data_IF_520397425561
#
_entry.id   IF_520397425561
#
_cell.length_a   1.000
_cell.length_b   1.000
_cell.length_c   1.000
_cell.angle_alpha   90.00
_cell.angle_beta   90.00
_cell.angle_gamma   90.00
#
_symmetry.space_group_name_H-M   'P 1'
#
loop_
_entity.id
_entity.type
_entity.pdbx_description
1 polymer ?
#
# COMPACT_ATOMS: atom_id res chain seq x y z
N UNK A 1 -26.79 -39.51 24.63
CA UNK A 1 -25.32 -38.88 23.72
C UNK A 1 -25.95 -37.88 23.96
N UNK A 2 -24.86 -37.35 24.60
CA UNK A 2 -24.45 -35.93 24.69
C UNK A 2 -23.50 -35.15 23.61
N UNK A 3 -24.12 -34.39 22.65
CA UNK A 3 -23.23 -33.96 21.66
C UNK A 3 -22.47 -32.97 22.31
N UNK A 4 -20.94 -33.13 22.66
CA UNK A 4 -19.73 -32.82 22.83
C UNK A 4 -19.64 -31.24 21.28
N UNK A 5 -20.16 -30.57 22.02
CA UNK A 5 -19.77 -29.19 20.94
C UNK A 5 -18.39 -28.97 21.03
N UNK A 6 -17.63 -29.15 20.35
CA UNK A 6 -15.97 -28.83 20.70
C UNK A 6 -15.84 -27.27 20.48
N UNK A 7 -15.66 -26.06 21.11
CA UNK A 7 -15.37 -24.84 21.08
C UNK A 7 -14.00 -24.82 20.71
N UNK A 8 -14.05 -24.97 19.62
CA UNK A 8 -12.72 -24.59 18.47
C UNK A 8 -11.97 -23.36 19.54
N UNK A 9 -11.32 -23.45 20.35
CA UNK A 9 -10.13 -22.25 20.73
C UNK A 9 -9.85 -21.89 19.93
N UNK A 10 -10.09 -20.86 19.05
CA UNK A 10 -9.37 -19.70 18.36
C UNK A 10 -7.90 -19.47 18.82
N UNK A 11 -7.12 -19.86 18.08
CA UNK A 11 -5.94 -19.50 18.80
C UNK A 11 -5.23 -17.92 17.68
N UNK A 12 -5.10 -17.42 18.66
CA UNK A 12 -4.44 -16.20 18.66
C UNK A 12 -3.55 -16.43 17.25
N UNK A 13 -3.89 -15.33 16.09
CA UNK A 13 -2.79 -15.66 15.08
C UNK A 13 -1.46 -14.42 15.73
N UNK A 14 -0.47 -15.41 15.39
CA UNK A 14 0.70 -14.51 15.45
C UNK A 14 1.88 -13.66 14.41
N UNK A 15 1.27 -14.57 13.42
CA UNK A 15 1.77 -13.86 11.70
C UNK A 15 1.18 -14.16 10.68
N UNK A 16 0.40 -13.55 10.05
CA UNK A 16 0.29 -13.94 8.56
C UNK A 16 1.38 -14.33 7.35
N UNK A 17 3.00 -13.75 7.78
CA UNK A 17 3.99 -13.70 7.13
C UNK A 17 4.38 -15.50 7.34
N UNK A 18 4.51 -15.94 5.74
CA UNK A 18 5.47 -17.41 6.02
C UNK A 18 6.39 -17.48 6.56
N UNK A 19 7.27 -17.51 7.75
CA UNK A 19 8.35 -17.65 8.38
C UNK A 19 9.46 -19.06 7.25
N UNK A 20 9.04 -19.52 6.75
CA UNK A 20 9.49 -20.26 5.84
C UNK A 20 9.88 -19.40 4.50
N UNK A 21 9.27 -18.59 4.30
CA UNK A 21 10.20 -17.77 2.76
C UNK A 21 10.58 -16.48 3.23
N UNK A 22 12.10 -16.15 1.85
CA UNK A 22 12.53 -15.00 2.78
C UNK A 22 12.20 -14.22 1.90
N UNK A 23 11.41 -12.68 2.29
CA UNK A 23 11.71 -11.46 1.39
C UNK A 23 12.48 -11.39 0.21
N UNK A 24 12.19 -11.17 -1.24
CA UNK A 24 12.38 -11.15 -2.51
C UNK A 24 13.25 -9.97 -2.32
N UNK A 25 13.40 -8.53 -1.85
CA UNK A 25 13.38 -7.80 -1.78
C UNK A 25 15.04 -7.38 -1.80
N UNK A 26 15.58 -6.34 -2.09
CA UNK A 26 17.28 -5.92 -2.17
C UNK A 26 17.15 -5.61 -0.66
N UNK A 27 17.93 -5.14 -0.47
CA UNK A 27 18.88 -5.92 1.09
C UNK A 27 19.14 -3.98 1.40
N UNK A 28 17.97 -3.54 2.14
CA UNK A 28 17.62 -2.38 2.58
C UNK A 28 16.61 -1.61 2.10
N UNK A 29 15.93 -2.45 0.99
CA UNK A 29 14.95 -2.15 0.32
C UNK A 29 13.29 -1.41 1.05
N UNK A 30 12.75 -0.15 1.23
CA UNK A 30 11.60 -0.14 1.92
C UNK A 30 10.75 -0.92 1.80
N UNK A 31 10.16 -1.75 1.06
CA UNK A 31 9.13 -3.04 0.88
C UNK A 31 9.24 -3.80 2.20
N UNK A 32 10.50 -4.25 2.61
CA UNK A 32 10.64 -5.09 3.59
C UNK A 32 10.51 -4.52 4.73
N UNK A 33 10.16 -2.93 5.32
CA UNK A 33 9.47 -2.56 6.36
C UNK A 33 8.00 -2.71 5.93
N UNK A 34 7.71 -2.10 5.26
CA UNK A 34 6.16 -2.76 4.35
C UNK A 34 5.43 -3.15 5.17
N UNK A 35 5.84 -4.96 4.62
CA UNK A 35 5.45 -5.84 5.12
C UNK A 35 5.60 -6.44 6.06
N UNK A 36 6.49 -5.65 7.22
CA UNK A 36 6.68 -6.42 8.35
C UNK A 36 5.27 -5.26 8.90
N UNK A 37 5.32 -4.29 8.68
CA UNK A 37 4.26 -2.85 9.41
C UNK A 37 3.04 -3.89 8.73
N UNK A 38 2.56 -4.46 7.87
CA UNK A 38 1.72 -4.66 7.55
C UNK A 38 1.09 -5.71 8.41
N UNK A 39 2.08 -6.82 8.08
CA UNK A 39 1.78 -8.06 9.30
C UNK A 39 1.66 -7.62 10.66
N UNK A 40 2.07 -6.61 11.40
CA UNK A 40 2.06 -6.56 12.70
C UNK A 40 1.09 -5.35 12.66
N UNK A 41 0.33 -4.92 11.63
CA UNK A 41 -1.05 -4.53 11.86
C UNK A 41 -2.00 -5.39 11.65
N UNK A 42 -1.96 -6.41 10.77
CA UNK A 42 -3.14 -7.47 10.31
C UNK A 42 -3.16 -8.52 12.35
N UNK A 43 -1.94 -8.48 12.65
CA UNK A 43 -1.98 -9.17 14.07
C UNK A 43 -2.70 -8.61 14.84
N UNK A 44 -2.98 -7.07 15.04
CA UNK A 44 -2.96 -6.05 15.99
C UNK A 44 -4.55 -6.18 15.90
N UNK A 45 -5.05 -5.93 14.13
CA UNK A 45 -6.51 -6.07 14.36
C UNK A 45 -7.28 -8.09 14.74
N UNK A 46 -6.27 -8.97 14.67
CA UNK A 46 -6.85 -9.79 15.15
C UNK A 46 -7.89 -10.81 13.67
N UNK A 47 -7.87 -10.29 12.66
CA UNK A 47 -8.16 -10.58 11.80
C UNK A 47 -8.70 -11.86 11.37
N UNK A 48 -10.08 -12.69 11.45
CA UNK A 48 -9.83 -14.27 11.17
C UNK A 48 -9.49 -14.87 10.05
N UNK A 49 -8.75 -15.75 10.05
CA UNK A 49 -8.05 -16.40 8.67
C UNK A 49 -8.97 -16.68 8.00
N UNK A 50 -8.78 -16.36 6.41
CA UNK A 50 -9.69 -15.73 5.19
C UNK A 50 -10.51 -14.61 5.08
N UNK A 51 -10.29 -13.64 6.47
CA UNK A 51 -11.30 -12.33 6.39
C UNK A 51 -10.18 -11.17 5.85
N UNK A 52 -8.98 -11.54 5.53
CA UNK A 52 -8.28 -10.33 4.54
C UNK A 52 -7.95 -11.31 3.02
N UNK A 53 -8.70 -10.28 1.93
CA UNK A 53 -8.01 -10.20 0.30
C UNK A 53 -6.94 -9.05 0.31
N UNK A 54 -5.59 -10.00 -0.07
CA UNK A 54 -4.95 -8.98 -0.55
C UNK A 54 -4.28 -9.15 -2.05
N UNK A 55 -4.68 -7.93 -2.73
CA UNK A 55 -4.64 -7.72 -3.77
C UNK A 55 -3.21 -6.86 -4.24
N UNK A 56 -2.41 -7.56 -4.83
CA UNK A 56 -0.98 -7.29 -5.32
C UNK A 56 -0.85 -6.62 -6.76
N UNK A 57 -0.26 -5.65 -7.48
CA UNK A 57 0.28 -5.26 -8.70
C UNK A 57 1.46 -5.66 -9.56
N UNK A 58 1.59 -5.87 -10.47
CA UNK A 58 3.08 -6.21 -11.00
C UNK A 58 3.81 -5.06 -10.48
N UNK A 59 4.86 -5.40 -10.34
CA UNK A 59 6.34 -4.60 -9.80
C UNK A 59 7.31 -5.32 -8.35
N UNK A 60 8.16 -4.93 -8.41
CA UNK A 60 8.86 -5.51 -6.69
C UNK A 60 7.45 -5.84 -5.39
N UNK A 61 6.67 -4.83 -5.00
CA UNK A 61 5.96 -5.15 -4.30
C UNK A 61 4.46 -6.08 -4.52
N UNK A 62 4.46 -6.64 -5.96
CA UNK A 62 3.98 -7.47 -6.05
C UNK A 62 4.16 -8.70 -5.61
N UNK A 63 5.30 -9.31 -5.88
CA UNK A 63 6.28 -10.20 -5.45
C UNK A 63 5.26 -10.84 -3.43
N UNK A 64 5.05 -9.64 -3.02
CA UNK A 64 3.92 -9.86 -1.67
C UNK A 64 2.87 -10.83 -1.62
N UNK A 65 2.72 -11.29 -2.80
CA UNK A 65 1.78 -12.41 -2.72
C UNK A 65 1.80 -13.38 -1.68
N UNK A 66 3.19 -14.06 -2.14
CA UNK A 66 3.69 -15.25 -1.71
C UNK A 66 4.11 -15.34 -0.65
N UNK A 67 3.78 -14.58 -0.18
CA UNK A 67 4.86 -14.26 1.28
C UNK A 67 3.99 -14.31 2.54
N UNK A 68 1.89 -14.16 2.29
CA UNK A 68 1.20 -14.37 3.48
C UNK A 68 0.71 -15.70 3.21
N UNK A 69 0.23 -16.29 4.42
CA UNK A 69 -0.16 -17.53 4.63
C UNK A 69 -1.72 -17.42 5.20
N UNK A 70 -2.44 -18.08 5.41
CA UNK A 70 -3.92 -17.90 5.84
C UNK A 70 -5.00 -16.36 5.19
N UNK A 71 -4.27 -15.70 4.35
CA UNK A 71 -5.20 -15.27 3.89
C UNK A 71 -5.97 -15.24 2.31
N UNK A 72 -6.31 -14.80 1.69
CA UNK A 72 -6.86 -14.52 0.17
C UNK A 72 -6.17 -13.74 -0.50
N UNK A 73 -4.76 -14.35 -1.54
CA UNK A 73 -4.19 -13.24 -2.20
C UNK A 73 -4.15 -13.53 -3.52
N UNK A 74 -4.15 -12.02 -4.29
CA UNK A 74 -4.73 -11.92 -5.73
C UNK A 74 -3.73 -11.34 -6.91
N UNK A 75 -2.67 -11.78 -7.45
CA UNK A 75 -2.06 -11.21 -8.44
C UNK A 75 -2.77 -10.37 -9.62
N UNK A 76 -2.04 -9.38 -9.67
CA UNK A 76 -2.92 -9.00 -10.99
C UNK A 76 -2.28 -8.23 -12.42
N UNK A 77 -2.70 -7.93 -12.85
CA UNK A 77 -1.79 -6.99 -14.19
C UNK A 77 -1.56 -5.84 -13.81
N UNK A 78 -0.48 -4.69 -14.43
CA UNK A 78 0.11 -3.90 -13.93
C UNK A 78 -0.97 -2.32 -14.11
N UNK A 79 -1.34 -1.94 -12.91
CA UNK A 79 -2.29 -0.78 -12.74
C UNK A 79 -4.13 -1.20 -12.89
N UNK A 80 -3.99 -2.17 -12.35
CA UNK A 80 -5.27 -3.25 -12.08
C UNK A 80 -5.99 -3.89 -11.09
N UNK A 81 -4.97 -3.53 -10.23
CA UNK A 81 -4.88 -4.23 -8.50
C UNK A 81 -6.27 -3.78 -8.02
N UNK A 82 -6.63 -1.62 -7.99
CA UNK A 82 -7.93 -1.48 -7.52
C UNK A 82 -8.74 -1.50 -8.02
N UNK A 83 -8.91 -1.91 -9.11
CA UNK A 83 -10.16 -2.35 -10.05
C UNK A 83 -10.45 -3.58 -9.52
N UNK A 84 -9.78 -4.53 -9.67
CA UNK A 84 -9.65 -6.03 -8.97
C UNK A 84 -10.65 -6.21 -7.58
N UNK A 85 -9.10 -5.21 -6.34
CA UNK A 85 -9.90 -5.21 -5.18
C UNK A 85 -11.58 -4.43 -5.02
N UNK A 86 -11.88 -3.22 -5.68
CA UNK A 86 -13.28 -2.76 -5.90
C UNK A 86 -13.98 -4.01 -6.24
N UNK A 87 -13.95 -4.74 -6.94
CA UNK A 87 -15.25 -6.10 -7.67
C UNK A 87 -14.82 -7.20 -6.62
N UNK A 88 -13.73 -7.23 -5.81
CA UNK A 88 -13.72 -8.39 -5.09
C UNK A 88 -14.25 -7.60 -3.42
N UNK A 89 -14.22 -6.32 -3.40
CA UNK A 89 -15.01 -5.63 -1.88
C UNK A 89 -16.58 -5.49 -2.09
N UNK A 90 -17.05 -5.51 -3.49
CA UNK A 90 -18.73 -5.16 -3.98
C UNK A 90 -19.11 -6.48 -4.10
N UNK A 91 -18.40 -7.45 -4.27
CA UNK A 91 -18.79 -9.24 -4.20
C UNK A 91 -19.03 -9.23 -2.85
N UNK A 92 -17.89 -9.37 -2.03
CA UNK A 92 -18.07 -9.29 -0.58
C UNK A 92 -19.61 -9.00 -0.02
N UNK A 93 -19.78 -7.41 -0.33
CA UNK A 93 -20.96 -6.88 0.12
C UNK A 93 -21.89 -7.41 -0.07
N UNK A 94 -21.91 -7.90 -1.01
CA UNK A 94 -23.42 -8.50 -1.43
C UNK A 94 -23.75 -9.62 -1.11
N UNK A 95 -22.95 -10.43 -1.44
CA UNK A 95 -22.70 -12.11 -1.18
C UNK A 95 -22.34 -12.30 0.18
N UNK A 96 -21.56 -12.11 1.46
CA UNK A 96 -21.40 -12.41 2.62
C UNK A 96 -21.43 -10.85 3.88
N UNK A 97 -21.66 -10.05 3.07
CA UNK A 97 -22.22 -8.50 3.77
C UNK A 97 -21.05 -8.18 4.68
N UNK A 98 -19.85 -7.69 3.96
CA UNK A 98 -18.70 -7.22 4.60
C UNK A 98 -17.85 -7.92 5.35
N UNK A 99 -17.58 -8.86 4.84
CA UNK A 99 -16.53 -9.89 6.23
C UNK A 99 -14.88 -10.04 5.99
N UNK A 100 -14.53 -9.17 4.31
CA UNK A 100 -13.32 -8.86 3.81
C UNK A 100 -12.71 -7.41 4.05
N UNK A 101 -11.72 -7.54 4.34
CA UNK A 101 -10.90 -6.77 4.59
C UNK A 101 -9.82 -6.64 3.67
N UNK A 102 -10.44 -5.53 2.42
CA UNK A 102 -9.62 -6.34 1.64
C UNK A 102 -8.33 -4.71 1.17
N UNK A 103 -7.46 -5.48 0.95
CA UNK A 103 -5.74 -4.47 0.96
C UNK A 103 -5.58 -4.74 -0.78
N UNK A 104 -5.04 -3.73 -0.85
CA UNK A 104 -4.38 -3.50 -1.97
C UNK A 104 -2.72 -3.10 -1.58
N UNK A 105 -1.70 -3.98 -2.33
CA UNK A 105 -0.31 -3.27 -2.61
C UNK A 105 0.08 -2.94 -3.94
N UNK A 106 0.51 -1.92 -3.55
CA UNK A 106 0.85 -0.92 -5.18
C UNK A 106 2.17 -0.24 -5.72
N UNK A 107 2.78 -0.25 -6.23
CA UNK A 107 4.14 0.69 -6.49
C UNK A 107 3.62 2.29 -6.94
N UNK A 108 4.95 2.99 -6.66
CA UNK A 108 4.46 4.47 -7.57
C UNK A 108 3.80 4.24 -8.59
N UNK A 109 4.83 3.24 -9.85
CA UNK A 109 4.59 3.10 -11.05
C UNK A 109 3.03 2.52 -11.04
N UNK A 110 2.44 1.42 -10.86
CA UNK A 110 1.05 0.97 -10.85
C UNK A 110 0.16 2.04 -10.31
N UNK A 111 0.57 2.52 -9.33
CA UNK A 111 -0.77 3.98 -8.95
C UNK A 111 -0.96 4.64 -10.41
N UNK A 112 0.25 5.03 -10.72
CA UNK A 112 0.03 6.06 -11.68
C UNK A 112 -0.19 5.51 -13.26
N UNK A 113 -0.24 3.97 -13.36
CA UNK A 113 -1.02 3.50 -14.48
C UNK A 113 -2.56 3.23 -14.17
N UNK A 114 -2.76 2.58 -12.59
CA UNK A 114 -3.87 2.64 -12.97
C UNK A 114 -4.78 3.71 -11.99
N UNK A 115 -4.19 5.13 -11.91
CA UNK A 115 -4.92 6.30 -10.87
C UNK A 115 -6.36 6.61 -11.71
N UNK A 116 -6.61 6.38 -12.48
CA UNK A 116 -8.31 6.01 -13.05
C UNK A 116 -9.28 4.75 -11.89
N UNK A 117 -8.68 3.80 -11.72
CA UNK A 117 -9.41 2.57 -10.69
C UNK A 117 -9.21 3.70 -9.08
N UNK A 118 -7.99 4.26 -8.73
CA UNK A 118 -8.03 5.01 -7.85
C UNK A 118 -8.95 5.76 -7.44
N UNK A 119 -9.00 6.95 -8.50
CA UNK A 119 -10.06 8.03 -8.44
C UNK A 119 -11.59 7.30 -8.42
N UNK A 120 -11.84 6.30 -9.44
CA UNK A 120 -13.11 5.26 -9.17
C UNK A 120 -13.59 5.20 -8.18
N UNK A 121 -12.92 4.12 -7.50
CA UNK A 121 -12.93 3.79 -6.05
C UNK A 121 -12.84 4.31 -5.01
N UNK A 122 -12.66 6.04 -5.18
CA UNK A 122 -12.72 7.03 -3.80
C UNK A 122 -13.85 7.62 -4.28
N UNK A 123 -14.50 7.62 -5.20
CA UNK A 123 -16.04 8.43 -5.81
C UNK A 123 -16.93 7.48 -5.09
N UNK A 124 -16.78 5.95 -5.46
CA UNK A 124 -17.66 5.14 -4.84
C UNK A 124 -17.70 4.54 -3.45
N UNK A 125 -16.42 5.28 -2.96
CA UNK A 125 -16.22 4.97 -1.50
C UNK A 125 -16.30 3.04 -1.02
N UNK A 126 -15.51 2.66 -1.76
CA UNK A 126 -15.66 1.29 -1.72
C UNK A 126 -14.70 0.94 -0.42
N UNK A 127 -15.15 -0.45 0.02
CA UNK A 127 -14.38 -0.53 1.06
C UNK A 127 -13.08 -1.21 1.13
N UNK A 128 -12.10 -0.94 0.67
CA UNK A 128 -10.79 -1.16 -0.09
C UNK A 128 -9.61 0.03 0.95
N UNK A 129 -8.58 -0.88 1.26
CA UNK A 129 -7.47 -0.15 1.49
C UNK A 129 -6.03 0.01 0.70
N UNK A 130 -5.96 0.96 0.08
CA UNK A 130 -4.95 1.07 -0.47
C UNK A 130 -3.76 1.19 0.05
N UNK A 131 -2.39 0.42 -0.38
CA UNK A 131 -0.83 1.03 0.17
C UNK A 131 -0.20 1.32 -0.97
N UNK A 132 0.21 2.68 -1.14
CA UNK A 132 0.82 3.13 -2.61
C UNK A 132 2.61 3.14 -1.42
N UNK A 133 3.19 1.94 -2.34
CA UNK A 133 4.98 1.97 -2.06
C UNK A 133 5.89 2.48 -2.69
N UNK A 134 5.46 4.01 -2.46
CA UNK A 134 6.02 4.78 -3.15
C UNK A 134 7.63 5.29 -3.29
N UNK A 135 8.43 4.38 -4.15
CA UNK A 135 10.22 4.55 -3.90
C UNK A 135 10.41 5.82 -4.90
N UNK A 136 9.65 6.08 -5.93
CA UNK A 136 10.01 7.33 -7.02
C UNK A 136 10.20 6.61 -8.44
N UNK A 137 10.59 5.42 -8.73
CA UNK A 137 11.31 4.69 -9.74
C UNK A 137 10.36 3.21 -10.21
N UNK A 138 10.25 2.79 -11.25
CA UNK A 138 9.61 1.24 -11.55
C UNK A 138 11.25 0.81 -11.21
N UNK A 139 11.17 0.07 -10.16
CA UNK A 139 12.56 -0.87 -9.67
C UNK A 139 12.70 -1.91 -10.29
N UNK A 140 11.73 -2.59 -11.05
CA UNK A 140 11.91 -4.19 -11.13
C UNK A 140 12.54 -4.14 -12.74
N UNK A 141 12.06 -3.16 -13.35
CA UNK A 141 12.22 -2.46 -14.74
C UNK A 141 13.47 -2.01 -14.83
N UNK A 142 14.23 -1.55 -13.88
CA UNK A 142 15.37 -0.92 -14.17
C UNK A 142 15.96 0.72 -13.37
N UNK A 143 14.91 1.03 -12.97
CA UNK A 143 14.99 2.28 -12.48
C UNK A 143 14.27 3.54 -12.92
N UNK A 144 13.49 3.58 -13.94
CA UNK A 144 12.99 4.46 -14.55
C UNK A 144 11.81 5.66 -13.88
N UNK A 145 11.96 6.59 -14.04
CA UNK A 145 11.04 7.25 -13.18
C UNK A 145 9.39 7.40 -13.48
N UNK A 146 8.90 7.56 -12.48
CA UNK A 146 6.94 7.63 -12.55
C UNK A 146 6.75 8.75 -12.80
N UNK A 147 5.24 8.46 -12.70
CA UNK A 147 4.57 9.90 -12.31
C UNK A 147 5.01 10.42 -11.29
N UNK A 148 5.19 10.07 -9.87
CA UNK A 148 5.68 10.41 -8.53
C UNK A 148 6.84 10.61 -8.16
N UNK A 149 7.73 10.77 -9.38
CA UNK A 149 9.31 10.94 -9.01
C UNK A 149 9.66 12.41 -8.94
N UNK A 150 10.29 12.93 -8.09
CA UNK A 150 10.11 14.17 -7.57
C UNK A 150 11.15 14.85 -9.11
N UNK A 151 10.70 16.49 -8.80
CA UNK A 151 12.00 17.25 -9.66
C UNK A 151 13.28 17.29 -9.11
N UNK A 152 14.53 17.22 -10.09
CA UNK A 152 15.75 16.86 -10.07
C UNK A 152 16.29 15.35 -9.49
N UNK A 153 15.56 14.78 -9.63
CA UNK A 153 15.59 13.32 -8.97
C UNK A 153 16.04 12.64 -10.37
N UNK A 154 16.82 11.75 -10.07
CA UNK A 154 17.69 10.94 -11.03
C UNK A 154 17.69 9.71 -11.04
N UNK A 155 17.15 9.00 -12.57
CA UNK A 155 16.34 8.02 -12.62
C UNK A 155 17.31 7.73 -13.98
N UNK A 156 16.64 5.98 -14.29
CA UNK A 156 17.47 6.15 -15.86
C UNK A 156 16.85 5.93 -16.99
N UNK A 157 15.78 6.66 -16.71
CA UNK A 157 14.99 8.02 -17.54
C UNK A 157 15.61 9.08 -17.79
N UNK A 158 15.82 9.71 -16.72
CA UNK A 158 15.83 11.74 -16.23
C UNK A 158 17.82 11.21 -15.56
N UNK A 159 18.66 10.99 -16.51
CA UNK A 159 20.40 10.74 -15.80
C UNK A 159 20.55 12.21 -15.63
N UNK A 160 19.97 12.99 -15.75
CA UNK A 160 20.48 15.15 -15.71
C UNK A 160 19.78 15.26 -14.81
N UNK A 161 18.46 14.83 -14.17
CA UNK A 161 17.11 14.90 -12.89
C UNK A 161 16.21 14.86 -13.59
N UNK A 162 15.23 14.18 -13.06
CA UNK A 162 13.68 15.08 -13.43
C UNK A 162 13.12 16.37 -13.69
N UNK A 163 12.56 16.65 -15.07
CA UNK A 163 12.39 18.41 -15.09
C UNK A 163 10.54 18.00 -14.82
N UNK A 164 10.24 16.86 -14.65
CA UNK A 164 8.59 17.12 -15.03
C UNK A 164 8.23 17.17 -13.14
N UNK A 165 7.01 18.21 -12.68
CA UNK A 165 6.85 18.20 -11.58
C UNK A 165 5.99 16.85 -10.96
N UNK A 166 6.25 16.32 -9.66
CA UNK A 166 5.43 15.05 -9.73
C UNK A 166 3.94 15.24 -9.76
N UNK A 167 3.17 14.30 -10.15
CA UNK A 167 1.83 14.14 -9.66
C UNK A 167 1.55 13.98 -7.98
N UNK A 168 1.08 15.21 -7.15
CA UNK A 168 0.24 15.11 -6.12
C UNK A 168 -0.93 14.35 -5.67
N UNK A 169 -0.74 12.76 -5.91
CA UNK A 169 -1.82 11.71 -5.72
C UNK A 169 -3.08 11.68 -4.68
N UNK A 170 -2.43 12.90 -3.87
CA UNK A 170 -3.09 12.94 -2.60
C UNK A 170 -4.22 14.01 -2.80
N UNK A 171 -3.94 15.42 -3.42
CA UNK A 171 -4.51 15.85 -4.03
C UNK A 171 -6.35 15.91 -5.18
N UNK A 172 -5.53 14.77 -5.81
CA UNK A 172 -6.24 14.00 -7.18
C UNK A 172 -7.41 13.22 -6.02
N UNK A 173 -6.52 12.44 -5.06
CA UNK A 173 -7.67 11.48 -4.24
C UNK A 173 -8.73 12.09 -3.07
N UNK A 174 -8.07 13.49 -2.72
CA UNK A 174 -8.96 14.49 -1.99
C UNK A 174 -10.07 15.07 -2.71
N UNK A 175 -9.63 15.39 -3.83
CA UNK A 175 -10.92 15.67 -4.86
C UNK A 175 -11.71 15.00 -5.47
N UNK A 176 -11.00 13.77 -5.41
CA UNK A 176 -12.04 12.79 -6.13
C UNK A 176 -13.07 12.10 -4.94
N UNK A 177 -13.03 12.97 -3.58
CA UNK A 177 -13.68 12.24 -2.18
C UNK A 177 -13.46 11.54 -1.80
N UNK A 178 -12.22 10.69 -1.52
CA UNK A 178 -11.79 10.09 -0.90
C UNK A 178 -11.67 10.37 0.58
N UNK A 179 -12.31 9.25 1.16
CA UNK A 179 -12.70 9.71 3.09
C UNK A 179 -11.74 9.95 3.62
N UNK A 180 -10.88 8.78 3.76
CA UNK A 180 -9.08 8.74 4.18
C UNK A 180 -8.33 8.78 3.49
N UNK A 181 -7.30 9.80 3.67
CA UNK A 181 -5.99 9.40 2.53
C UNK A 181 -5.02 9.92 3.74
N UNK A 182 -4.22 9.10 3.77
CA UNK A 182 -2.39 9.59 4.39
C UNK A 182 -1.24 9.20 3.57
N UNK A 183 -0.62 9.88 4.24
CA UNK A 183 1.28 9.95 3.38
C UNK A 183 2.08 9.76 4.81
N UNK A 184 2.71 8.92 4.87
CA UNK A 184 3.80 8.66 5.75
C UNK A 184 5.27 8.12 5.45
N UNK A 185 6.27 8.49 6.06
CA UNK A 185 7.82 7.38 5.74
C UNK A 185 8.01 6.21 5.81
N UNK A 186 8.63 5.28 5.63
CA UNK A 186 8.48 4.00 5.77
C UNK A 186 9.16 3.78 6.88
N UNK A 187 9.94 4.60 7.61
CA UNK A 187 10.74 4.70 8.63
C UNK A 187 10.07 5.40 9.93
N UNK A 188 9.21 6.60 9.63
CA UNK A 188 8.20 6.85 10.71
C UNK A 188 7.92 5.98 12.14
N UNK A 189 7.79 6.35 12.96
CA UNK A 189 7.34 5.49 14.15
C UNK A 189 5.92 5.68 13.76
N UNK A 190 5.05 6.55 13.59
CA UNK A 190 3.83 6.83 13.16
C UNK A 190 3.11 5.95 12.34
N UNK A 191 3.97 5.36 11.55
CA UNK A 191 3.29 4.61 10.35
C UNK A 191 3.04 3.20 10.72
N UNK A 192 2.64 2.40 11.83
CA UNK A 192 2.55 1.22 11.97
C UNK A 192 0.76 1.78 12.24
N UNK A 193 0.93 2.94 13.38
CA UNK A 193 -0.74 3.65 13.51
C UNK A 193 -1.15 3.90 12.45
N UNK A 194 -0.92 4.76 11.57
CA UNK A 194 -1.38 4.86 10.21
C UNK A 194 -1.73 3.87 9.56
N UNK A 195 -1.05 3.06 9.47
CA UNK A 195 -1.34 1.77 8.50
C UNK A 195 -2.60 0.99 9.45
N UNK A 196 -2.53 0.55 10.65
CA UNK A 196 -3.53 0.20 10.93
C UNK A 196 -4.77 1.25 11.08
N UNK A 197 -5.18 2.17 11.00
CA UNK A 197 -6.00 2.80 11.75
C UNK A 197 -7.12 3.00 9.74
N UNK A 198 -5.56 3.04 8.82
CA UNK A 198 -6.36 2.87 7.34
C UNK A 198 -7.24 1.69 6.83
N UNK A 199 -6.45 0.24 7.54
CA UNK A 199 -6.83 -0.85 7.28
C UNK A 199 -8.05 -0.95 7.81
N UNK A 200 -8.41 -0.36 9.49
CA UNK A 200 -9.63 -0.81 9.94
C UNK A 200 -10.64 0.44 9.68
N UNK A 201 -10.58 1.18 8.52
CA UNK A 201 -11.38 2.27 8.03
C UNK A 201 -12.61 1.49 7.40
N UNK A 202 -13.44 1.83 7.43
CA UNK A 202 -15.03 1.48 6.59
C UNK A 202 -14.88 2.38 5.38
N UNK A 203 -14.71 2.18 4.11
CA UNK A 203 -14.96 2.38 2.98
C UNK A 203 -13.23 2.71 2.29
N UNK A 204 -12.61 3.53 2.02
CA UNK A 204 -12.12 3.71 0.80
C UNK A 204 -10.81 4.59 1.37
N UNK A 205 -9.75 3.52 1.97
CA UNK A 205 -8.67 4.44 2.31
C UNK A 205 -7.48 4.38 1.45
N UNK A 206 -6.17 5.27 1.87
CA UNK A 206 -5.47 5.31 0.73
C UNK A 206 -4.22 5.94 2.01
N UNK A 207 -2.89 4.73 1.92
CA UNK A 207 -2.15 5.49 2.28
C UNK A 207 -1.01 5.30 1.26
N UNK A 208 -0.20 6.56 1.55
CA UNK A 208 1.11 6.40 0.77
C UNK A 208 2.72 6.10 1.33
N UNK A 209 3.11 5.40 1.14
CA UNK A 209 4.58 5.34 1.86
C UNK A 209 5.74 5.51 1.06
N UNK A 210 6.24 6.77 1.35
CA UNK A 210 7.40 6.47 0.76
C UNK A 210 8.47 6.14 1.26
N UNK A 211 9.36 5.19 0.65
CA UNK A 211 10.56 4.15 0.99
C UNK A 211 11.56 4.33 -0.19
N UNK A 212 12.57 3.57 0.19
CA UNK A 212 13.83 3.37 -0.68
C UNK A 212 14.23 2.70 -1.65
N UNK A 213 14.34 2.67 -2.67
CA UNK A 213 15.02 2.08 -3.57
C UNK A 213 16.40 1.86 -3.65
N UNK A 214 16.94 1.06 -2.86
CA UNK A 214 18.08 0.31 -2.12
C UNK A 214 19.20 0.00 -3.76
N UNK A 215 18.45 -0.37 -5.01
CA UNK A 215 19.16 -0.54 -5.86
C UNK A 215 19.20 0.58 -6.73
N UNK A 216 18.23 1.30 -7.28
CA UNK A 216 17.93 2.34 -8.28
C UNK A 216 17.61 4.08 -7.55
N UNK A 217 17.07 4.10 -6.50
CA UNK A 217 17.28 5.39 -6.18
C UNK A 217 17.91 5.93 -4.94
N UNK A 218 18.84 5.50 -4.13
CA UNK A 218 19.65 5.38 -3.11
C UNK A 218 20.90 5.89 -3.98
N UNK A 219 21.41 4.91 -4.93
CA UNK A 219 22.51 5.61 -5.24
C UNK A 219 23.08 6.97 -5.50
N UNK A 220 22.06 7.24 -6.64
CA UNK A 220 22.00 8.06 -7.82
C UNK A 220 21.46 9.71 -7.02
N UNK A 221 20.62 9.37 -5.98
CA UNK A 221 19.99 10.47 -5.38
C UNK A 221 20.62 10.30 -3.69
N UNK A 222 21.75 10.26 -3.13
CA UNK A 222 21.64 9.62 -1.63
C UNK A 222 21.09 9.77 -1.18
N UNK A 223 19.74 9.11 -1.08
CA UNK A 223 18.79 8.60 -0.65
C UNK A 223 18.65 8.11 0.85
N UNK A 224 18.26 8.89 1.72
CA UNK A 224 17.96 8.57 3.51
C UNK A 224 16.78 8.82 3.53
N UNK A 225 15.99 7.99 5.19
CA UNK A 225 15.09 8.39 5.54
C UNK A 225 15.20 10.04 5.79
N UNK A 226 15.99 10.77 6.14
CA UNK A 226 15.99 12.05 6.44
C UNK A 226 15.87 12.70 5.09
N UNK A 227 16.38 11.98 4.20
CA UNK A 227 16.04 13.39 2.46
C UNK A 227 15.15 12.93 1.79
N UNK A 228 14.44 11.16 2.71
CA UNK A 228 12.90 11.38 2.07
C UNK A 228 12.11 12.05 2.64
N UNK A 229 12.20 12.75 3.92
CA UNK A 229 11.83 13.76 4.87
C UNK A 229 11.47 15.43 3.99
N UNK A 230 12.83 15.69 3.40
CA UNK A 230 13.59 16.95 3.13
C UNK A 230 12.57 16.85 1.59
N UNK A 231 12.72 15.83 0.99
CA UNK A 231 11.48 15.77 -0.22
C UNK A 231 10.08 15.92 -0.16
N UNK A 232 9.38 15.18 1.02
CA UNK A 232 8.10 15.96 1.33
C UNK A 232 8.20 17.01 2.00
N UNK A 233 9.28 17.90 2.63
CA UNK A 233 8.71 18.90 2.98
C UNK A 233 9.14 20.29 1.75
N UNK A 234 9.83 20.06 1.08
CA UNK A 234 10.61 20.84 -0.41
C UNK A 234 9.31 20.90 -1.28
N UNK A 235 8.61 19.41 -1.54
CA UNK A 235 7.50 19.61 -2.63
C UNK A 235 5.92 19.70 -1.62
N UNK A 236 6.21 20.21 -0.57
CA UNK A 236 4.62 21.35 0.25
C UNK A 236 4.03 19.74 0.65
N UNK A 237 4.61 18.45 0.39
CA UNK A 237 3.81 17.16 1.26
C UNK A 237 3.64 16.78 2.67
N UNK A 238 2.31 17.06 2.38
CA UNK A 238 1.68 16.71 4.10
C UNK A 238 2.21 15.13 4.76
N UNK A 239 2.90 15.12 5.56
CA UNK A 239 2.90 13.67 6.04
C UNK A 239 1.43 13.74 7.43
N UNK A 240 1.45 12.98 7.92
CA UNK A 240 0.36 12.01 8.77
C UNK A 240 -0.76 11.68 7.81
N UNK A 241 -2.24 11.24 8.48
CA UNK A 241 -3.75 11.76 8.13
C UNK A 241 -3.60 13.16 7.73
N UNK A 242 -4.48 13.67 6.35
CA UNK A 242 -5.04 14.69 5.79
C UNK A 242 -6.10 14.98 5.88
N UNK A 243 -6.68 14.13 5.67
CA UNK A 243 -8.82 14.72 5.73
C UNK A 243 -9.17 13.27 5.88
N UNK A 244 -10.34 13.84 7.16
CA UNK A 244 -11.57 12.81 6.65
C UNK A 244 -12.49 13.96 6.16
N UNK A 245 -12.97 14.36 5.26
CA UNK A 245 -14.34 14.52 4.98
C UNK A 245 -15.40 14.10 5.91
N UNK A 246 -15.80 14.41 7.25
CA UNK A 246 -16.28 14.26 8.67
C UNK A 246 -18.01 14.29 7.88
N UNK A 247 -18.18 15.18 7.23
CA UNK A 247 -19.26 15.56 6.61
C UNK A 247 -20.26 14.87 5.87
N UNK A 248 -20.03 13.92 5.26
CA UNK A 248 -20.67 13.09 4.28
C UNK A 248 -21.33 11.77 5.04
#
# INVERSE_FOLDING_TARGET
MKSETSLEQSSVIQSYLDDQVKFPFCKGCGHNNVLRRLNESLVALQLGVHDVALVTDIGCIGLADNLFKDIHTVHTTHGRSTAFATGIALADSVLDGRKLKTIVLIGDGGAMIGLQHLVHAAMLNVDVTVIVCNNFVYGMTGGQGSGLTPERFITATTPQGNIVPPVDLWEILKHSNAPWVGRTLATDQQFPTLLKEAIDFSGFAVLEVLELCTEFAVPDNELTGKKLAEIAEHNHWQLGRIARNDDR
#
